data_IF_501835750380
#
_entry.id   IF_501835750380
#
_cell.length_a   1.000
_cell.length_b   1.000
_cell.length_c   1.000
_cell.angle_alpha   90.00
_cell.angle_beta   90.00
_cell.angle_gamma   90.00
#
_symmetry.space_group_name_H-M   'P 1'
#
loop_
_entity.id
_entity.type
_entity.pdbx_description
1 polymer ?
#
# COMPACT_ATOMS: atom_id res chain seq x y z
N UNK A 1 15.73 2.65 0.65
CA UNK A 1 14.86 1.11 0.13
C UNK A 1 13.48 1.75 -0.76
N UNK A 2 12.72 3.11 0.16
CA UNK A 2 11.59 3.15 -0.17
C UNK A 2 11.84 3.73 -1.39
N UNK A 3 12.39 4.68 -1.63
CA UNK A 3 12.70 5.73 -3.16
C UNK A 3 12.93 5.39 -4.23
N UNK A 4 13.71 3.95 -4.15
CA UNK A 4 13.67 3.09 -5.55
C UNK A 4 12.58 2.50 -5.75
N UNK A 5 11.70 2.26 -4.93
CA UNK A 5 10.29 1.21 -4.78
C UNK A 5 9.10 2.06 -5.35
N UNK A 6 9.47 3.22 -4.67
CA UNK A 6 8.31 4.37 -5.02
C UNK A 6 8.48 4.94 -6.63
N UNK A 7 9.76 4.80 -7.18
CA UNK A 7 10.22 4.78 -8.69
C UNK A 7 9.71 4.29 -9.77
N UNK A 8 9.69 2.74 -9.23
CA UNK A 8 9.42 1.69 -10.05
C UNK A 8 8.07 1.07 -9.97
N UNK A 9 6.98 1.50 -9.04
CA UNK A 9 5.33 1.16 -8.34
C UNK A 9 4.99 2.47 -9.82
N UNK A 10 5.82 4.08 -9.79
CA UNK A 10 5.40 5.31 -10.65
C UNK A 10 5.51 4.25 -12.28
N UNK A 11 6.42 3.65 -12.29
CA UNK A 11 6.70 2.94 -13.70
C UNK A 11 5.91 2.00 -13.98
N UNK A 12 4.75 1.52 -12.92
CA UNK A 12 3.78 0.59 -13.59
C UNK A 12 2.50 1.34 -13.59
N UNK A 13 1.91 2.05 -12.32
CA UNK A 13 0.92 3.38 -12.50
C UNK A 13 0.47 3.27 -13.76
N UNK A 14 0.77 3.64 -14.97
CA UNK A 14 0.35 3.99 -16.15
C UNK A 14 0.02 2.95 -16.84
N UNK A 15 0.43 1.35 -16.77
CA UNK A 15 0.17 0.20 -17.32
C UNK A 15 -1.23 -0.29 -16.84
N UNK A 16 -1.78 0.35 -15.72
CA UNK A 16 -2.56 0.05 -14.77
C UNK A 16 -4.26 0.21 -15.70
N UNK A 17 -5.20 -0.54 -15.31
CA UNK A 17 -6.70 0.22 -16.08
C UNK A 17 -6.60 1.37 -15.65
N UNK A 18 -7.76 2.15 -16.36
CA UNK A 18 -8.35 3.15 -16.25
C UNK A 18 -9.07 3.65 -14.31
N UNK A 19 -9.29 2.33 -13.90
CA UNK A 19 -9.46 1.85 -12.54
C UNK A 19 -8.37 1.99 -11.59
N UNK A 20 -7.78 0.86 -11.92
CA UNK A 20 -5.90 0.86 -11.26
C UNK A 20 -5.37 1.94 -10.65
N UNK A 21 -5.70 3.39 -12.06
CA UNK A 21 -4.86 4.18 -11.91
C UNK A 21 -5.56 5.44 -10.94
N UNK A 22 -7.00 5.26 -10.90
CA UNK A 22 -7.48 6.22 -10.04
C UNK A 22 -7.50 5.84 -8.40
N UNK A 23 -7.41 4.39 -8.81
CA UNK A 23 -7.41 3.45 -7.10
C UNK A 23 -5.62 3.95 -6.54
N UNK A 24 -4.59 4.14 -7.40
CA UNK A 24 -3.71 4.06 -7.47
C UNK A 24 -3.17 5.56 -7.05
N UNK A 25 -4.03 6.54 -7.27
CA UNK A 25 -3.90 7.76 -7.23
C UNK A 25 -4.65 8.09 -5.44
N UNK A 26 -5.47 7.58 -5.47
CA UNK A 26 -6.27 7.66 -4.06
C UNK A 26 -5.43 7.38 -2.82
N UNK A 27 -4.79 6.14 -3.14
CA UNK A 27 -3.99 5.12 -2.15
C UNK A 27 -2.87 6.68 -2.06
N UNK A 28 -2.21 6.69 -3.29
CA UNK A 28 -0.63 7.80 -2.37
C UNK A 28 -1.43 9.07 -1.88
N UNK A 29 -2.64 9.31 -2.11
CA UNK A 29 -3.06 10.94 -1.51
C UNK A 29 -3.54 10.36 -0.02
N UNK A 30 -4.09 8.88 0.13
CA UNK A 30 -4.73 8.68 1.46
C UNK A 30 -3.55 7.97 2.27
N UNK A 31 -2.41 7.40 1.91
CA UNK A 31 -1.18 7.82 2.88
C UNK A 31 -0.36 8.92 3.50
N UNK A 32 -0.47 9.46 2.02
CA UNK A 32 0.40 10.94 2.63
C UNK A 32 -0.65 11.64 3.60
N UNK A 33 -1.80 11.73 3.01
CA UNK A 33 -2.45 12.52 4.26
C UNK A 33 -2.66 11.83 5.99
N UNK A 34 -2.27 10.68 6.05
CA UNK A 34 -2.44 9.73 7.08
C UNK A 34 -1.34 10.25 7.53
N UNK A 35 -0.08 9.77 6.83
CA UNK A 35 1.22 10.07 7.80
C UNK A 35 1.52 11.90 8.33
N UNK A 36 0.82 13.07 6.77
CA UNK A 36 0.84 14.04 7.27
C UNK A 36 -0.21 14.47 8.94
N UNK A 37 -1.30 13.78 9.29
CA UNK A 37 -1.96 13.99 10.41
C UNK A 37 -1.03 13.48 11.62
N UNK A 38 -0.77 12.16 11.16
CA UNK A 38 -0.55 11.19 12.76
C UNK A 38 1.13 12.29 12.80
N UNK A 39 2.11 12.39 12.18
CA UNK A 39 3.31 12.89 12.62
C UNK A 39 3.15 14.49 12.39
N UNK A 40 2.63 15.47 11.23
CA UNK A 40 2.90 16.21 11.22
C UNK A 40 1.97 17.49 12.10
N UNK A 41 0.77 17.15 12.49
CA UNK A 41 -0.16 17.74 13.61
C UNK A 41 -0.28 17.56 14.73
N UNK A 42 0.30 16.80 15.29
CA UNK A 42 1.13 16.59 16.49
C UNK A 42 1.55 17.69 17.12
N UNK A 43 0.56 18.97 18.01
CA UNK A 43 1.43 20.09 18.89
C UNK A 43 2.69 19.64 19.60
N UNK A 44 3.52 19.39 19.16
CA UNK A 44 5.07 19.20 20.04
C UNK A 44 6.34 19.61 18.81
N UNK A 45 6.60 20.17 19.40
CA UNK A 45 8.35 20.56 18.77
C UNK A 45 9.13 19.92 19.17
N UNK A 46 8.49 18.57 18.70
CA UNK A 46 9.27 17.22 18.87
C UNK A 46 9.74 17.01 17.81
N UNK A 47 11.20 16.09 17.53
CA UNK A 47 11.36 15.99 16.43
C UNK A 47 10.79 14.89 16.01
N UNK A 48 10.41 14.89 14.59
CA UNK A 48 9.86 13.62 13.86
C UNK A 48 11.08 12.82 13.37
N UNK A 49 10.69 11.04 14.10
CA UNK A 49 11.80 10.56 13.62
C UNK A 49 11.14 9.47 12.96
N UNK A 50 12.62 8.78 12.29
CA UNK A 50 12.25 7.67 11.47
C UNK A 50 11.39 6.72 11.89
N UNK A 51 11.15 6.45 12.97
CA UNK A 51 10.63 4.76 13.68
C UNK A 51 9.19 5.56 13.33
N UNK A 52 8.33 6.71 14.16
CA UNK A 52 6.94 7.62 14.44
C UNK A 52 6.60 7.50 12.80
N UNK A 53 7.24 8.19 11.81
CA UNK A 53 6.85 8.08 10.55
C UNK A 53 6.21 6.50 10.04
N UNK A 54 7.39 5.70 9.88
CA UNK A 54 7.79 4.27 9.80
C UNK A 54 6.38 3.56 10.33
N UNK A 55 6.35 3.35 11.86
CA UNK A 55 4.92 2.89 12.47
C UNK A 55 4.01 3.39 11.93
N UNK A 56 3.62 4.65 11.79
CA UNK A 56 2.54 5.52 11.68
C UNK A 56 1.76 4.69 10.01
N UNK A 57 2.92 4.94 8.88
CA UNK A 57 2.54 4.12 7.39
C UNK A 57 2.21 2.65 7.74
N UNK A 58 2.72 1.79 8.82
CA UNK A 58 2.55 0.22 8.70
C UNK A 58 0.88 0.19 9.49
N UNK A 59 0.80 1.24 10.23
CA UNK A 59 -0.60 0.86 11.09
C UNK A 59 -1.59 1.14 10.41
N UNK A 60 -1.84 1.98 9.44
CA UNK A 60 -3.00 2.89 9.09
C UNK A 60 -3.00 2.48 7.25
N UNK A 61 -2.13 2.13 6.85
CA UNK A 61 -2.18 2.23 5.26
C UNK A 61 -2.93 1.51 4.87
N UNK A 62 -3.27 -0.22 5.67
CA UNK A 62 -4.21 -1.20 4.62
C UNK A 62 -5.72 -0.37 4.48
N UNK A 63 -6.03 0.42 5.14
CA UNK A 63 -7.67 1.30 5.41
C UNK A 63 -7.01 2.09 3.97
N UNK A 64 -6.20 2.75 3.57
CA UNK A 64 -6.22 3.52 2.25
C UNK A 64 -6.47 2.84 1.06
N UNK A 65 -6.02 1.21 0.94
CA UNK A 65 -6.24 -0.22 0.47
C UNK A 65 -7.69 -0.47 -0.53
N UNK A 66 -8.54 -0.42 1.19
CA UNK A 66 -9.78 -0.61 1.04
C UNK A 66 -10.80 0.29 0.95
N UNK A 67 -10.55 1.42 1.24
CA UNK A 67 -11.70 2.56 1.57
C UNK A 67 -11.29 3.69 0.79
N UNK A 68 -12.15 4.10 -0.40
CA UNK A 68 -11.89 4.62 -1.61
C UNK A 68 -13.23 4.37 -2.44
N UNK A 69 -13.16 5.20 -3.18
CA UNK A 69 -14.27 5.29 -4.60
C UNK A 69 -13.71 3.93 -5.57
N UNK A 70 -12.94 3.67 -5.72
CA UNK A 70 -12.32 2.59 -6.24
C UNK A 70 -11.43 1.34 -4.95
N UNK A 71 -11.76 0.51 -4.18
CA UNK A 71 -11.05 -0.41 -3.61
C UNK A 71 -10.35 -1.31 -4.20
N UNK A 72 -9.13 -1.50 -3.43
CA UNK A 72 -8.10 -2.88 -3.98
C UNK A 72 -8.97 -4.00 -4.32
N UNK A 73 -9.96 -4.78 -3.53
CA UNK A 73 -11.01 -5.86 -4.11
C UNK A 73 -11.83 -5.62 -5.16
N UNK A 74 -12.15 -4.13 -5.85
CA UNK A 74 -12.88 -3.94 -6.68
C UNK A 74 -11.98 -3.83 -8.11
N UNK A 75 -10.51 -4.01 -8.26
CA UNK A 75 -9.66 -3.89 -9.09
C UNK A 75 -9.62 -5.05 -10.02
N UNK A 76 -9.87 -5.35 -11.72
CA UNK A 76 -9.28 -6.19 -12.26
C UNK A 76 -8.11 -6.96 -11.97
N UNK A 77 -7.81 -8.21 -11.82
CA UNK A 77 -6.82 -9.08 -11.60
C UNK A 77 -5.47 -8.92 -11.99
N UNK A 78 -5.65 -8.36 -13.39
CA UNK A 78 -4.45 -7.97 -13.74
C UNK A 78 -4.14 -6.60 -12.91
N UNK A 79 -5.06 -5.57 -12.56
CA UNK A 79 -3.89 -4.96 -12.14
C UNK A 79 -3.38 -4.98 -10.68
N UNK A 80 -4.43 -6.23 -10.15
CA UNK A 80 -3.96 -6.71 -8.81
C UNK A 80 -2.72 -7.74 -8.60
N UNK A 81 -2.09 -7.93 -9.68
CA UNK A 81 -1.23 -9.20 -9.92
C UNK A 81 0.23 -8.11 -9.91
N UNK A 82 0.03 -7.12 -11.02
CA UNK A 82 1.22 -6.05 -10.85
C UNK A 82 1.24 -5.29 -9.74
N UNK A 83 0.05 -4.69 -9.06
CA UNK A 83 0.24 -4.23 -7.52
C UNK A 83 1.02 -5.05 -6.79
N UNK A 84 0.61 -6.11 -6.63
CA UNK A 84 1.37 -7.53 -5.50
C UNK A 84 2.50 -7.59 -5.87
N UNK A 85 2.78 -7.92 -7.66
CA UNK A 85 4.47 -8.33 -8.07
C UNK A 85 5.36 -6.91 -7.76
N UNK A 86 4.68 -5.97 -7.64
CA UNK A 86 5.84 -4.63 -7.21
C UNK A 86 6.12 -4.89 -5.93
N UNK A 87 4.91 -4.78 -5.19
CA UNK A 87 4.57 -4.69 -3.70
C UNK A 87 5.56 -6.09 -3.04
N UNK A 88 5.94 -7.25 -3.82
CA UNK A 88 6.73 -8.22 -3.39
C UNK A 88 7.83 -8.42 -2.32
N UNK A 89 8.51 -7.41 -2.49
CA UNK A 89 9.83 -7.22 -2.77
C UNK A 89 9.95 -6.12 -1.30
N UNK A 90 8.80 -5.78 -0.86
CA UNK A 90 9.04 -5.02 0.05
C UNK A 90 8.08 -6.14 1.41
N UNK A 91 7.55 -7.44 0.64
CA UNK A 91 7.27 -8.30 1.97
C UNK A 91 8.49 -9.14 2.32
N UNK A 92 9.49 -8.54 1.68
CA UNK A 92 10.80 -9.56 2.22
C UNK A 92 11.70 -8.46 3.05
N UNK A 93 11.34 -7.50 3.11
CA UNK A 93 12.39 -5.99 3.91
C UNK A 93 12.24 -6.44 5.30
N UNK A 94 12.79 -5.38 5.98
CA UNK A 94 12.91 -5.89 7.55
C UNK A 94 11.46 -5.94 8.16
N UNK A 95 10.53 -5.59 7.58
CA UNK A 95 9.07 -5.04 7.84
C UNK A 95 8.12 -6.19 7.90
N UNK A 96 8.68 -7.55 7.57
CA UNK A 96 8.01 -8.61 6.57
C UNK A 96 6.83 -8.85 7.25
N UNK A 97 7.05 -9.23 8.75
CA UNK A 97 5.92 -9.38 9.78
C UNK A 97 4.49 -8.51 9.16
N UNK A 98 4.93 -6.91 9.52
CA UNK A 98 3.62 -6.19 9.27
C UNK A 98 3.21 -5.86 8.39
N UNK A 99 3.83 -6.29 7.10
CA UNK A 99 3.93 -6.24 5.63
C UNK A 99 2.80 -7.51 5.49
N UNK A 100 2.93 -8.78 5.78
CA UNK A 100 2.37 -9.49 5.71
C UNK A 100 1.07 -9.85 6.85
N UNK A 101 1.02 -9.28 7.54
CA UNK A 101 -0.02 -9.06 8.62
C UNK A 101 -1.20 -7.99 7.64
N UNK A 102 -0.41 -7.07 6.96
CA UNK A 102 -1.24 -6.20 6.51
C UNK A 102 -1.49 -6.34 5.20
N UNK A 103 -1.15 -7.70 4.37
CA UNK A 103 -1.35 -8.25 2.94
C UNK A 103 -2.52 -9.13 3.38
N UNK A 104 -2.79 -9.87 4.45
CA UNK A 104 -3.42 -11.11 5.05
C UNK A 104 -4.53 -10.13 5.06
N UNK A 105 -4.62 -9.26 6.24
CA UNK A 105 -5.86 -8.10 6.18
C UNK A 105 -6.31 -7.61 4.84
N UNK A 106 -5.71 -7.05 4.22
CA UNK A 106 -6.29 -7.14 2.56
C UNK A 106 -6.54 -7.71 2.01
N UNK A 107 -6.66 -9.26 1.97
CA UNK A 107 -7.23 -10.27 0.94
C UNK A 107 -7.83 -10.84 1.50
N UNK A 108 -7.99 -10.80 3.07
CA UNK A 108 -9.25 -11.52 3.72
C UNK A 108 -10.38 -10.21 3.24
N UNK A 109 -10.08 -9.17 3.62
CA UNK A 109 -11.26 -7.95 3.69
C UNK A 109 -11.61 -8.06 2.09
N UNK A 110 -10.98 -8.31 0.89
CA UNK A 110 -11.53 -8.72 -0.24
C UNK A 110 -11.77 -10.00 -0.98
N UNK A 111 -11.93 -11.17 0.26
CA UNK A 111 -12.25 -12.75 0.05
C UNK A 111 -11.23 -13.39 -1.00
N UNK A 112 -9.85 -12.50 -1.00
CA UNK A 112 -8.80 -13.04 -2.21
C UNK A 112 -8.43 -14.32 -1.88
N UNK A 113 -8.17 -15.41 -2.34
CA UNK A 113 -7.16 -16.52 -1.87
C UNK A 113 -5.93 -16.44 -2.31
N UNK A 114 -5.17 -16.23 -1.72
CA UNK A 114 -3.54 -16.19 -1.40
C UNK A 114 -2.45 -17.13 -2.03
N UNK A 115 -3.19 -18.00 -2.67
CA UNK A 115 -3.12 -19.12 -3.22
C UNK A 115 -2.57 -19.04 -4.32
N UNK A 116 -3.66 -18.18 -5.23
CA UNK A 116 -4.40 -18.41 -6.62
C UNK A 116 -3.17 -17.18 -6.96
N UNK A 117 -3.03 -15.83 -6.17
CA UNK A 117 -2.37 -15.08 -6.80
C UNK A 117 -0.34 -15.49 -6.49
N UNK A 118 -0.24 -16.04 -5.74
CA UNK A 118 1.14 -16.63 -5.75
C UNK A 118 1.65 -17.64 -6.83
N UNK A 119 0.68 -18.27 -7.73
CA UNK A 119 0.35 -19.29 -8.19
C UNK A 119 1.13 -18.27 -10.02
N UNK A 120 0.49 -17.67 -9.77
CA UNK A 120 -0.04 -16.36 -11.35
C UNK A 120 0.91 -15.56 -11.29
N UNK A 121 2.26 -15.28 -10.37
CA UNK A 121 3.25 -14.92 -10.13
C UNK A 121 5.03 -15.46 -10.64
#
# INVERSE_FOLDING_TARGET
MMYKKCIEYSGIQHTLTKKGQEWSEYVRGCIQRSIAKNVLDQNSGGLVDCQSVTNTFFEEHVGCYIHGSVSFCSLPSSDIAKVVKQGSDLIFSKHFIQQTKSGIELFRSCNIDLLQLLWNL
#
